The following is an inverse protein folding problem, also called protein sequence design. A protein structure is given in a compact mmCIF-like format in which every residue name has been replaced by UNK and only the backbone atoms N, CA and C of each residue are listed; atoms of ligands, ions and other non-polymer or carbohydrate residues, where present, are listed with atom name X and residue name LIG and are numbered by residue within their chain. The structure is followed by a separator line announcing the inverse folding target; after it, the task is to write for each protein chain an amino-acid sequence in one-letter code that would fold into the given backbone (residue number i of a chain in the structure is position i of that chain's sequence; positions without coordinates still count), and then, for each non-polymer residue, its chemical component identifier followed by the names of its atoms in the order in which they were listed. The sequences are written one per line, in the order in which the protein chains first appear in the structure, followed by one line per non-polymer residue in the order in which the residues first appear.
data_IF_941973804559
#
_entry.id   IF_941973804559
#
_cell.length_a   1.000
_cell.length_b   1.000
_cell.length_c   1.000
_cell.angle_alpha   90.00
_cell.angle_beta   90.00
_cell.angle_gamma   90.00
#
_symmetry.space_group_name_H-M   'P 1'
#
loop_
_entity.id
_entity.type
_entity.pdbx_description
1 polymer ?
#
# COMPACT_ATOMS: atom_id res chain seq x y z
N UNK A 1 23.72 15.20 18.61
CA UNK A 1 23.37 13.34 17.66
C UNK A 1 25.07 13.56 18.16
N UNK A 2 25.98 12.50 17.82
CA UNK A 2 27.44 12.08 17.54
C UNK A 2 27.12 10.82 16.52
N UNK A 3 27.60 11.79 15.35
CA UNK A 3 27.52 10.81 13.61
C UNK A 3 28.94 10.60 14.26
N UNK A 4 28.83 8.95 13.87
CA UNK A 4 30.05 8.60 13.82
C UNK A 4 30.95 8.60 13.07
N UNK A 5 32.42 8.43 13.13
CA UNK A 5 32.91 8.96 11.41
C UNK A 5 32.69 7.77 10.67
N UNK A 6 32.61 6.80 11.25
CA UNK A 6 32.74 5.32 10.20
C UNK A 6 31.31 4.70 10.68
N UNK A 7 30.99 3.90 9.49
CA UNK A 7 30.34 3.03 9.84
C UNK A 7 30.43 1.99 8.91
N UNK A 8 31.45 1.49 9.22
CA UNK A 8 32.28 0.38 8.32
C UNK A 8 31.35 -1.13 8.76
N UNK A 9 31.23 -1.60 7.30
CA UNK A 9 30.28 -2.70 6.86
C UNK A 9 31.26 -3.40 6.65
N UNK A 10 31.05 -4.98 7.30
CA UNK A 10 32.08 -6.43 6.63
C UNK A 10 31.56 -7.11 5.82
N UNK A 11 31.61 -7.63 5.06
CA UNK A 11 31.03 -8.67 4.13
C UNK A 11 31.14 -10.11 4.74
N UNK A 12 30.28 -10.72 5.19
CA UNK A 12 30.04 -12.51 6.12
C UNK A 12 29.89 -12.92 5.33
N UNK A 13 28.85 -13.57 4.44
CA UNK A 13 28.75 -14.76 3.61
C UNK A 13 27.67 -14.36 2.59
N UNK A 14 27.80 -15.35 1.03
CA UNK A 14 26.58 -15.12 0.34
C UNK A 14 26.41 -16.53 0.77
N UNK A 15 24.94 -16.67 0.69
CA UNK A 15 23.89 -17.64 1.06
C UNK A 15 22.57 -17.66 0.12
N UNK A 16 22.25 -18.69 -0.75
CA UNK A 16 21.10 -18.50 -1.71
C UNK A 16 20.28 -16.74 -2.56
N UNK A 17 21.19 -16.48 -3.00
CA UNK A 17 21.20 -15.17 -4.06
C UNK A 17 21.15 -13.85 -2.71
N UNK A 18 21.91 -14.37 -1.41
CA UNK A 18 21.73 -12.97 -0.78
C UNK A 18 22.87 -13.35 -0.36
N UNK A 19 23.36 -11.62 -0.57
CA UNK A 19 24.96 -10.97 0.44
C UNK A 19 24.45 -10.70 2.10
N UNK A 20 25.07 -11.39 3.08
CA UNK A 20 24.83 -10.74 4.33
C UNK A 20 26.23 -9.78 4.53
N UNK A 21 25.97 -8.92 5.33
CA UNK A 21 26.52 -7.69 5.79
C UNK A 21 26.37 -7.11 7.22
N UNK A 22 27.61 -7.09 7.84
CA UNK A 22 27.33 -6.85 9.27
C UNK A 22 28.11 -5.10 9.11
N UNK A 23 27.50 -4.60 10.58
CA UNK A 23 28.08 -3.15 10.94
C UNK A 23 28.94 -3.89 11.72
N UNK A 24 30.35 -3.54 11.68
CA UNK A 24 31.82 -3.75 12.45
C UNK A 24 31.31 -3.23 14.40
N UNK A 25 31.20 -2.10 14.32
CA UNK A 25 30.82 -1.56 15.92
C UNK A 25 29.59 -1.04 15.91
N UNK A 26 28.17 -1.72 15.33
CA UNK A 26 27.24 -1.82 15.66
C UNK A 26 26.30 -2.81 15.30
N UNK A 27 24.78 -2.80 15.50
CA UNK A 27 23.74 -3.80 15.90
C UNK A 27 23.18 -4.17 14.36
N UNK A 28 23.43 -2.83 13.23
CA UNK A 28 22.94 -2.88 11.82
C UNK A 28 23.19 -4.03 11.35
N UNK A 29 22.38 -5.00 10.42
CA UNK A 29 22.65 -5.86 9.52
C UNK A 29 22.11 -5.39 8.24
N UNK A 30 22.86 -5.61 7.19
CA UNK A 30 22.03 -5.46 5.61
C UNK A 30 22.60 -6.37 4.49
N UNK A 31 21.31 -6.82 3.96
CA UNK A 31 21.13 -7.98 3.27
C UNK A 31 20.54 -7.05 1.99
N UNK A 32 21.50 -7.47 0.85
CA UNK A 32 20.99 -7.72 -0.61
C UNK A 32 20.62 -9.01 -1.11
N UNK A 33 19.55 -9.02 -1.81
CA UNK A 33 18.88 -10.10 -2.36
C UNK A 33 19.08 -9.84 -3.90
N UNK A 34 19.31 -10.86 -4.28
CA UNK A 34 19.49 -10.94 -6.52
C UNK A 34 18.18 -12.04 -6.48
N UNK A 35 16.84 -11.04 -6.73
CA UNK A 35 15.99 -11.96 -6.70
C UNK A 35 15.50 -11.91 -8.41
N UNK A 36 16.16 -10.96 -9.27
CA UNK A 36 15.36 -11.00 -10.66
C UNK A 36 16.68 -10.20 -11.70
N UNK A 37 16.96 -10.52 -12.77
CA UNK A 37 18.25 -9.54 -13.39
C UNK A 37 18.09 -8.45 -13.27
N UNK A 38 16.54 -7.23 -12.86
CA UNK A 38 16.55 -6.02 -12.85
C UNK A 38 15.83 -6.05 -11.50
N UNK A 39 15.63 -6.80 -10.37
CA UNK A 39 15.23 -6.50 -9.24
C UNK A 39 16.20 -6.91 -8.25
N UNK A 40 16.41 -6.01 -7.40
CA UNK A 40 17.22 -6.43 -6.44
C UNK A 40 16.77 -5.41 -5.17
N UNK A 41 16.22 -6.24 -4.03
CA UNK A 41 15.76 -5.49 -3.07
C UNK A 41 17.13 -5.56 -1.91
N UNK A 42 17.33 -4.85 -0.96
CA UNK A 42 18.10 -3.85 -0.20
C UNK A 42 17.29 -4.00 1.78
N UNK A 43 17.46 -4.72 2.63
CA UNK A 43 16.98 -5.31 4.01
C UNK A 43 17.84 -4.88 4.96
N UNK A 44 17.63 -3.88 5.61
CA UNK A 44 18.36 -3.08 7.04
C UNK A 44 17.59 -3.28 8.01
N UNK A 45 18.48 -3.80 9.38
CA UNK A 45 17.57 -4.16 10.14
C UNK A 45 18.68 -3.94 11.55
N UNK A 46 17.82 -3.81 12.53
CA UNK A 46 19.12 -3.68 13.90
C UNK A 46 18.71 -5.03 14.68
N UNK A 47 19.76 -5.55 14.54
CA UNK A 47 19.97 -6.64 14.82
C UNK A 47 19.33 -7.75 13.70
N UNK A 48 19.41 -9.31 14.41
CA UNK A 48 19.23 -10.19 13.23
C UNK A 48 17.85 -10.79 13.25
N UNK A 49 17.08 -10.42 14.14
CA UNK A 49 15.43 -10.50 14.22
C UNK A 49 14.75 -9.44 13.36
N UNK A 50 13.53 -9.30 12.46
CA UNK A 50 12.92 -9.04 11.82
C UNK A 50 12.09 -8.06 13.04
N UNK A 51 11.77 -6.88 12.22
CA UNK A 51 10.50 -6.23 13.09
C UNK A 51 9.25 -6.65 12.89
N UNK A 52 8.91 -6.86 11.58
CA UNK A 52 8.03 -7.68 11.28
C UNK A 52 8.05 -9.10 10.20
N UNK A 53 7.81 -10.05 10.95
CA UNK A 53 8.57 -11.39 9.82
C UNK A 53 7.38 -11.67 8.40
N UNK A 54 6.22 -10.92 8.52
CA UNK A 54 5.31 -11.03 7.26
C UNK A 54 4.95 -10.18 6.54
N UNK A 55 4.79 -10.06 4.97
CA UNK A 55 4.42 -8.91 4.38
C UNK A 55 2.82 -9.87 3.53
N UNK A 56 2.55 -8.78 3.35
CA UNK A 56 1.00 -8.87 2.26
C UNK A 56 1.16 -8.40 1.07
N UNK A 57 2.31 -7.67 0.69
CA UNK A 57 2.33 -7.05 -0.51
C UNK A 57 3.31 -7.60 -1.70
N UNK A 58 4.02 -8.49 -1.11
CA UNK A 58 4.99 -8.99 -2.81
C UNK A 58 4.29 -10.86 -2.65
N UNK A 59 4.28 -10.54 -3.96
CA UNK A 59 3.41 -12.34 -4.75
C UNK A 59 4.26 -12.58 -5.96
N UNK A 60 5.23 -12.41 -6.23
CA UNK A 60 6.14 -12.62 -7.42
C UNK A 60 5.73 -13.90 -8.09
N UNK A 61 5.09 -13.56 -9.43
CA UNK A 61 4.25 -14.10 -10.17
C UNK A 61 2.97 -14.87 -9.53
N UNK A 62 2.73 -14.29 -8.67
CA UNK A 62 1.65 -15.00 -8.20
C UNK A 62 0.43 -14.28 -8.02
N UNK A 63 -0.83 -14.88 -7.89
CA UNK A 63 -2.32 -13.72 -7.96
C UNK A 63 -2.41 -13.07 -7.10
N UNK A 64 -1.95 -13.78 -5.59
CA UNK A 64 -1.86 -13.08 -4.30
C UNK A 64 -1.22 -13.48 -3.12
N UNK A 65 -1.03 -12.81 -2.02
CA UNK A 65 -0.43 -13.59 -0.81
C UNK A 65 -1.53 -14.42 -0.16
N UNK A 66 -1.06 -15.14 0.56
CA UNK A 66 -1.95 -16.08 1.55
C UNK A 66 -2.22 -15.39 2.62
N UNK A 67 -3.66 -15.33 3.10
CA UNK A 67 -4.04 -14.39 4.31
C UNK A 67 -3.24 -14.17 5.52
N UNK A 68 -2.76 -15.29 5.85
CA UNK A 68 -1.21 -15.47 6.92
C UNK A 68 0.07 -14.77 6.79
N UNK A 69 0.20 -13.96 5.53
CA UNK A 69 0.96 -13.28 5.18
C UNK A 69 2.70 -13.78 4.82
N UNK A 70 3.13 -13.66 3.62
CA UNK A 70 4.28 -14.16 3.29
C UNK A 70 5.72 -14.01 4.17
N UNK A 71 6.16 -14.82 4.27
CA UNK A 71 7.93 -14.54 5.15
C UNK A 71 8.50 -14.03 4.63
N UNK A 72 8.76 -12.96 5.01
CA UNK A 72 10.06 -11.64 4.63
C UNK A 72 11.08 -12.10 4.02
N UNK A 73 11.91 -13.35 4.40
CA UNK A 73 12.79 -14.07 3.75
C UNK A 73 12.73 -14.91 2.97
N UNK A 74 11.41 -14.89 2.44
CA UNK A 74 11.02 -15.96 1.53
C UNK A 74 11.26 -15.53 0.03
N UNK A 75 11.77 -16.15 -0.73
CA UNK A 75 12.27 -15.90 -2.20
C UNK A 75 11.36 -17.16 -3.06
N UNK A 76 10.63 -18.08 -2.75
CA UNK A 76 9.81 -18.51 -4.00
C UNK A 76 9.24 -17.68 -4.80
N UNK A 77 9.13 -18.25 -5.92
CA UNK A 77 8.28 -17.41 -7.16
C UNK A 77 9.20 -16.54 -7.99
N UNK A 78 10.41 -16.13 -7.11
CA UNK A 78 11.62 -14.95 -7.69
C UNK A 78 12.72 -16.56 -8.88
N UNK A 79 13.09 -16.00 -9.73
CA UNK A 79 14.22 -16.85 -10.57
C UNK A 79 15.47 -16.66 -9.74
N UNK A 80 15.41 -15.47 -9.21
CA UNK A 80 17.47 -16.41 -8.54
C UNK A 80 18.53 -16.09 -9.28
N UNK A 81 18.70 -15.14 -10.77
CA UNK A 81 19.52 -15.16 -11.54
C UNK A 81 20.81 -15.36 -11.18
N UNK A 82 22.10 -15.86 -12.17
CA UNK A 82 23.20 -16.11 -12.10
C UNK A 82 23.83 -13.88 -11.58
N UNK A 83 24.71 -14.07 -11.19
CA UNK A 83 25.24 -12.56 -10.84
C UNK A 83 26.72 -12.82 -10.31
N UNK A 84 27.39 -11.79 -10.62
CA UNK A 84 28.75 -11.24 -10.04
C UNK A 84 28.77 -10.83 -9.12
N UNK A 85 30.02 -10.88 -8.02
CA UNK A 85 30.55 -10.16 -6.81
C UNK A 85 31.67 -10.00 -6.55
N UNK A 86 32.50 -9.02 -6.43
CA UNK A 86 33.52 -9.16 -5.27
C UNK A 86 33.42 -7.77 -5.08
N UNK A 87 34.79 -7.76 -3.89
CA UNK A 87 35.11 -6.52 -3.13
C UNK A 87 36.45 -6.25 -3.25
N UNK A 88 36.74 -4.71 -3.76
CA UNK A 88 37.51 -3.72 -4.11
C UNK A 88 37.93 -3.04 -3.01
N UNK A 89 38.73 -3.16 -2.02
CA UNK A 89 39.09 -2.38 -1.06
C UNK A 89 37.70 -1.99 -0.40
N UNK A 90 36.79 -0.90 -0.17
CA UNK A 90 36.20 -0.62 0.24
C UNK A 90 34.74 -0.55 -0.39
N UNK A 91 35.05 -0.98 -1.45
CA UNK A 91 33.84 -1.07 -2.28
C UNK A 91 33.36 -2.32 -2.31
N UNK A 92 32.25 -2.72 -2.49
CA UNK A 92 31.86 -4.14 -2.76
C UNK A 92 31.16 -3.86 -3.92
N UNK A 93 31.32 -4.40 -5.26
CA UNK A 93 31.07 -4.74 -6.37
C UNK A 93 29.40 -5.77 -6.69
N UNK A 94 28.52 -5.97 -7.42
CA UNK A 94 27.15 -6.89 -7.24
C UNK A 94 26.87 -6.66 -9.00
N UNK A 95 26.86 -7.51 -9.68
CA UNK A 95 25.99 -7.60 -11.21
C UNK A 95 25.22 -8.59 -11.85
N UNK A 96 24.57 -7.76 -11.81
CA UNK A 96 23.56 -8.96 -12.67
C UNK A 96 23.77 -8.76 -14.69
N UNK A 97 23.05 -8.86 -15.25
CA UNK A 97 23.05 -8.95 -17.18
C UNK A 97 22.34 -7.33 -17.36
N UNK A 98 21.49 -6.78 -16.27
CA UNK A 98 20.83 -5.36 -16.35
C UNK A 98 21.18 -4.44 -14.85
N UNK A 99 21.59 -4.70 -14.09
CA UNK A 99 21.80 -4.11 -12.71
C UNK A 99 23.04 -4.09 -12.35
N UNK A 100 23.75 -3.37 -11.73
CA UNK A 100 25.24 -3.28 -11.23
C UNK A 100 24.99 -2.37 -10.02
N UNK A 101 25.59 -3.07 -9.08
CA UNK A 101 25.58 -1.69 -7.47
C UNK A 101 27.14 -1.64 -7.17
N UNK A 102 27.42 -0.78 -7.06
CA UNK A 102 28.64 -0.38 -6.17
C UNK A 102 27.99 -0.17 -4.79
N UNK A 103 28.93 -0.75 -3.48
CA UNK A 103 28.75 -0.82 -2.23
C UNK A 103 29.48 -0.35 -1.59
N UNK A 104 29.47 1.31 -1.03
CA UNK A 104 30.76 1.58 -0.43
C UNK A 104 30.74 1.62 1.02
N UNK A 105 31.36 -0.05 1.31
CA UNK A 105 30.94 -0.26 2.82
C UNK A 105 31.14 0.68 3.90
N UNK A 106 31.85 1.39 3.60
CA UNK A 106 31.56 2.69 5.22
C UNK A 106 29.84 3.75 4.89
N UNK A 107 29.36 3.30 5.43
CA UNK A 107 28.15 3.69 5.14
C UNK A 107 27.02 2.99 4.60
N UNK A 108 27.38 1.70 4.06
CA UNK A 108 26.72 1.73 3.41
C UNK A 108 26.02 1.99 2.26
N UNK A 109 26.72 2.83 2.01
CA UNK A 109 26.15 3.81 0.42
C UNK A 109 26.54 3.27 -0.90
N UNK A 110 25.40 3.31 -1.61
CA UNK A 110 24.81 2.23 -3.11
C UNK A 110 25.03 3.38 -4.28
N UNK A 111 25.49 2.96 -4.91
CA UNK A 111 25.52 3.67 -6.13
C UNK A 111 24.45 2.61 -7.57
N UNK A 112 23.90 3.03 -7.82
CA UNK A 112 22.77 1.87 -9.06
C UNK A 112 23.40 2.43 -10.28
N UNK A 113 23.51 1.09 -11.43
CA UNK A 113 23.70 1.27 -12.60
C UNK A 113 22.87 0.43 -13.86
N UNK A 114 22.05 1.07 -14.35
CA UNK A 114 21.70 -0.15 -15.36
C UNK A 114 22.00 -0.09 -16.30
N UNK A 115 22.03 -1.54 -17.51
CA UNK A 115 23.14 -1.60 -18.62
C UNK A 115 21.59 -1.60 -19.55
N UNK A 116 21.99 -0.78 -20.75
CA UNK A 116 21.05 -0.31 -21.66
C UNK A 116 21.73 -0.81 -23.12
N UNK A 117 22.08 -1.70 -22.65
CA UNK A 117 22.63 -3.15 -23.88
C UNK A 117 23.57 -2.60 -24.37
N UNK A 118 24.50 -1.39 -24.25
CA UNK A 118 26.03 -0.81 -24.58
C UNK A 118 26.74 -0.73 -23.32
N UNK A 119 26.05 -0.05 -22.91
CA UNK A 119 26.81 0.91 -21.48
C UNK A 119 26.28 0.76 -20.41
N UNK A 120 26.54 0.94 -18.87
CA UNK A 120 26.54 0.64 -17.78
C UNK A 120 26.27 2.38 -17.42
N UNK A 121 25.08 2.50 -17.29
CA UNK A 121 24.23 4.17 -16.91
C UNK A 121 23.76 4.25 -15.87
N UNK A 122 24.78 5.15 -15.18
CA UNK A 122 24.82 5.68 -13.21
C UNK A 122 22.88 6.21 -13.13
N UNK A 123 22.02 5.40 -12.25
CA UNK A 123 20.62 5.67 -12.18
C UNK A 123 20.04 6.33 -10.87
N UNK A 124 20.60 6.12 -9.69
CA UNK A 124 20.37 6.41 -8.42
C UNK A 124 21.77 6.42 -8.01
N UNK A 125 21.92 7.03 -6.94
CA UNK A 125 22.80 6.97 -5.55
C UNK A 125 22.66 7.52 -4.61
N UNK A 126 22.77 6.79 -3.26
CA UNK A 126 22.77 7.33 -2.02
C UNK A 126 23.18 8.35 -1.75
N UNK A 127 22.89 9.04 -0.62
CA UNK A 127 23.16 10.37 -0.41
C UNK A 127 24.51 10.26 0.49
N UNK A 128 25.50 11.23 0.04
CA UNK A 128 27.21 11.07 0.41
C UNK A 128 27.31 11.46 1.98
N UNK A 129 26.48 12.42 2.06
CA UNK A 129 26.64 12.54 4.11
C UNK A 129 26.09 11.70 4.73
N UNK A 130 24.81 10.66 4.75
CA UNK A 130 24.16 9.95 5.04
C UNK A 130 22.98 9.27 4.47
N UNK A 131 23.43 7.60 3.55
CA UNK A 131 22.32 7.17 3.01
C UNK A 131 21.29 6.37 3.68
N UNK A 132 21.66 6.22 5.24
CA UNK A 132 20.86 5.79 5.75
C UNK A 132 21.01 6.08 7.61
N UNK A 133 19.89 6.23 8.86
CA UNK A 133 19.97 5.97 9.71
C UNK A 133 20.03 4.58 10.54
N UNK A 134 21.47 4.58 10.95
CA UNK A 134 22.01 3.51 11.84
C UNK A 134 22.52 4.37 12.75
N UNK A 135 22.18 3.31 14.11
CA UNK A 135 22.71 3.36 15.29
C UNK A 135 21.46 4.69 16.01
N UNK A 136 20.74 5.10 15.42
CA UNK A 136 19.61 6.02 15.95
C UNK A 136 20.13 7.75 15.85
N UNK A 137 21.20 7.34 14.97
CA UNK A 137 21.86 8.75 14.67
C UNK A 137 20.92 10.16 14.27
N UNK A 138 19.63 9.62 14.04
CA UNK A 138 19.03 10.93 13.52
C UNK A 138 17.37 10.84 14.15
N UNK A 139 17.67 10.15 14.75
CA UNK A 139 16.15 9.75 16.24
C UNK A 139 15.59 8.41 15.79
N UNK A 140 14.68 7.52 15.81
CA UNK A 140 14.25 6.18 15.70
C UNK A 140 13.51 6.13 14.97
N UNK A 141 13.51 6.82 13.83
CA UNK A 141 12.73 6.45 12.45
C UNK A 141 13.57 6.18 11.26
N UNK A 142 13.09 4.88 10.84
CA UNK A 142 14.01 4.81 9.56
C UNK A 142 13.90 5.68 8.11
N UNK A 143 15.34 5.79 8.20
CA UNK A 143 15.81 6.56 6.89
C UNK A 143 16.00 6.08 5.76
N UNK A 144 16.04 6.76 4.42
CA UNK A 144 16.77 6.13 2.91
C UNK A 144 17.22 7.60 2.75
N UNK A 145 18.36 8.06 2.06
CA UNK A 145 18.61 9.23 1.38
C UNK A 145 19.08 8.79 0.23
N UNK A 146 18.73 9.61 -0.92
CA UNK A 146 19.17 9.37 -2.26
C UNK A 146 19.97 10.86 -3.00
N UNK A 147 20.18 11.07 -3.13
CA UNK A 147 21.06 12.23 -4.07
C UNK A 147 19.53 12.28 -5.25
N UNK A 148 19.53 13.70 -5.41
CA UNK A 148 18.49 14.47 -6.45
C UNK A 148 19.07 14.69 -7.68
N UNK A 149 18.82 14.26 -8.81
CA UNK A 149 18.98 15.62 -9.94
C UNK A 149 17.81 15.98 -10.64
N UNK A 150 18.07 17.14 -11.16
CA UNK A 150 16.99 18.54 -10.98
C UNK A 150 16.19 17.89 -12.39
N UNK A 151 16.64 16.87 -13.23
CA UNK A 151 16.42 16.56 -14.45
C UNK A 151 15.64 15.00 -14.07
N UNK A 152 15.61 14.62 -12.62
CA UNK A 152 14.24 13.66 -12.22
C UNK A 152 12.94 13.77 -12.34
N UNK A 153 12.35 12.84 -12.77
CA UNK A 153 10.71 13.23 -12.72
C UNK A 153 10.35 11.89 -11.81
N UNK A 154 9.58 12.29 -10.82
CA UNK A 154 8.98 11.05 -10.34
C UNK A 154 7.40 10.68 -10.16
N UNK A 155 7.01 9.66 -10.12
CA UNK A 155 5.37 9.13 -10.26
C UNK A 155 5.15 7.93 -9.35
N UNK A 156 4.27 7.74 -9.42
CA UNK A 156 3.56 6.86 -8.35
C UNK A 156 2.71 7.00 -7.16
N UNK A 157 2.96 7.02 -5.85
CA UNK A 157 2.66 6.98 -4.59
C UNK A 157 1.27 6.95 -4.16
N UNK A 158 0.75 6.07 -5.23
CA UNK A 158 -0.90 5.60 -4.99
C UNK A 158 -1.55 6.72 -5.61
N UNK A 159 -2.68 7.42 -4.52
CA UNK A 159 -3.51 8.29 -4.73
C UNK A 159 -2.87 9.22 -4.50
N UNK A 160 -2.58 10.48 -4.71
CA UNK A 160 -2.22 11.43 -4.46
C UNK A 160 -2.72 12.86 -5.91
N UNK A 161 -2.93 13.98 -5.17
CA UNK A 161 -3.40 15.08 -5.79
C UNK A 161 -2.04 15.75 -6.29
N UNK A 162 -2.69 16.91 -7.28
CA UNK A 162 -1.91 17.53 -7.84
C UNK A 162 -1.03 17.18 -9.01
N UNK A 163 -0.08 17.51 -9.78
CA UNK A 163 0.89 17.49 -10.93
C UNK A 163 1.14 15.66 -10.93
N UNK A 164 1.25 15.09 -12.27
CA UNK A 164 1.56 13.76 -11.99
C UNK A 164 3.01 13.46 -12.08
N UNK A 165 3.90 14.54 -12.22
CA UNK A 165 5.85 14.54 -11.55
C UNK A 165 4.85 15.31 -10.23
N UNK A 166 5.86 14.49 -9.39
CA UNK A 166 5.83 14.73 -8.08
C UNK A 166 6.89 15.68 -7.57
N UNK A 167 7.77 15.67 -8.20
CA UNK A 167 9.17 16.62 -8.15
C UNK A 167 8.76 18.05 -7.17
N UNK A 168 9.65 18.27 -6.26
CA UNK A 168 9.67 19.41 -5.24
C UNK A 168 8.97 19.32 -4.36
N UNK A 169 8.04 17.91 -4.07
CA UNK A 169 6.85 18.01 -3.63
C UNK A 169 7.11 16.64 -2.32
N UNK A 170 6.05 16.83 -1.27
CA UNK A 170 6.61 15.72 -0.13
C UNK A 170 5.33 15.47 0.12
N UNK A 171 4.92 14.01 0.44
CA UNK A 171 3.73 13.11 0.54
C UNK A 171 3.84 12.58 1.71
N UNK A 172 2.65 12.25 2.94
CA UNK A 172 2.44 11.17 3.94
C UNK A 172 1.89 10.26 3.25
N UNK A 173 2.59 9.23 3.40
CA UNK A 173 1.66 7.51 3.47
C UNK A 173 0.87 7.43 4.63
N UNK A 174 -0.20 8.14 4.99
CA UNK A 174 -1.33 7.64 6.20
C UNK A 174 -2.23 7.75 5.18
N UNK A 175 -3.69 6.79 5.32
CA UNK A 175 -4.68 7.21 5.47
C UNK A 175 -5.64 7.52 6.20
N UNK A 176 -6.37 8.72 5.37
CA UNK A 176 -6.99 9.49 5.77
C UNK A 176 -8.20 9.94 5.69
N UNK A 177 -9.56 10.16 5.91
CA UNK A 177 -10.82 10.45 5.50
C UNK A 177 -10.61 12.02 5.02
N UNK A 178 -10.10 12.30 3.80
CA UNK A 178 -10.11 13.87 3.66
C UNK A 178 -11.04 14.26 2.62
N UNK A 179 -12.49 14.07 2.89
CA UNK A 179 -13.69 14.92 2.34
C UNK A 179 -13.22 15.82 2.18
N UNK A 180 -13.88 16.55 0.62
CA UNK A 180 -13.26 17.92 0.30
C UNK A 180 -12.20 18.11 -0.27
N UNK A 181 -11.40 17.20 -0.30
CA UNK A 181 -10.01 17.54 -0.37
C UNK A 181 -9.58 18.83 -2.01
N UNK A 182 -8.80 19.73 -1.86
CA UNK A 182 -8.13 20.14 -2.46
C UNK A 182 -7.00 19.12 -3.96
N UNK A 183 -8.15 19.33 -5.27
CA UNK A 183 -7.18 18.31 -5.57
C UNK A 183 -5.88 18.91 -6.44
N UNK A 184 -5.52 19.60 -6.11
CA UNK A 184 -3.65 20.12 -6.25
C UNK A 184 -3.35 20.30 -5.09
N UNK A 185 -3.41 20.89 -3.89
CA UNK A 185 -2.79 20.72 -2.80
C UNK A 185 -3.34 20.17 -1.52
N UNK A 186 -4.05 19.26 -1.59
CA UNK A 186 -4.16 18.63 -0.07
C UNK A 186 -3.52 17.19 0.11
N UNK A 187 -3.00 17.01 0.99
CA UNK A 187 -2.41 15.60 1.06
C UNK A 187 -1.89 15.59 3.00
N UNK A 188 -2.49 13.97 3.41
CA UNK A 188 -2.77 12.85 2.49
C UNK A 188 -4.22 13.09 2.32
N UNK A 189 -4.58 11.29 1.49
CA UNK A 189 -6.16 10.94 0.98
C UNK A 189 -5.87 9.55 1.32
N UNK A 190 -7.04 8.88 1.13
CA UNK A 190 -7.71 7.85 0.90
C UNK A 190 -6.75 6.63 1.04
N UNK A 191 -5.67 6.24 -0.57
CA UNK A 191 -4.95 4.96 -0.47
C UNK A 191 -3.70 5.71 -1.20
N UNK A 192 -2.55 4.71 -0.24
CA UNK A 192 -0.86 5.15 -0.14
C UNK A 192 -0.57 4.15 -0.84
N UNK A 193 0.39 3.61 -1.46
CA UNK A 193 1.15 2.46 -2.09
C UNK A 193 2.61 3.34 -1.96
N UNK A 194 3.45 2.62 -0.83
CA UNK A 194 5.14 3.71 -0.84
C UNK A 194 5.85 3.19 -1.79
N UNK A 195 5.32 2.95 -2.83
CA UNK A 195 5.90 2.85 -4.26
C UNK A 195 5.92 4.59 -5.25
N UNK A 196 7.40 4.71 -5.77
CA UNK A 196 7.50 5.45 -6.50
C UNK A 196 8.33 4.23 -7.86
N UNK A 197 8.51 5.60 -9.31
CA UNK A 197 8.75 5.62 -10.06
C UNK A 197 9.94 6.71 -10.63
N UNK A 198 10.56 6.65 -11.20
CA UNK A 198 12.02 7.81 -11.46
C UNK A 198 12.30 7.68 -12.52
N UNK A 199 12.17 8.81 -12.94
CA UNK A 199 12.57 8.68 -14.74
C UNK A 199 13.33 10.12 -15.02
N UNK A 200 14.64 9.78 -15.53
CA UNK A 200 15.49 10.73 -15.61
C UNK A 200 15.56 11.01 -17.37
N UNK A 201 14.96 12.58 -17.30
CA UNK A 201 14.85 13.26 -18.44
C UNK A 201 15.62 12.99 -19.44
N UNK A 202 16.86 13.18 -19.71
CA UNK A 202 18.12 12.91 -20.38
C UNK A 202 18.27 11.55 -21.34
N UNK A 203 18.34 10.99 -19.97
CA UNK A 203 18.61 9.45 -20.34
C UNK A 203 17.53 8.74 -20.76
N UNK A 204 16.19 9.03 -20.32
CA UNK A 204 14.82 8.48 -20.43
C UNK A 204 14.50 6.80 -19.48
N UNK A 205 15.82 6.66 -18.90
CA UNK A 205 15.85 5.31 -18.22
C UNK A 205 14.91 5.43 -16.67
N UNK A 206 14.01 4.56 -16.64
CA UNK A 206 13.67 4.50 -15.47
C UNK A 206 13.82 3.64 -14.16
N UNK A 207 13.60 3.90 -13.09
CA UNK A 207 13.66 2.55 -12.07
C UNK A 207 12.43 2.84 -11.16
N UNK A 208 12.07 1.80 -10.44
CA UNK A 208 11.21 1.78 -9.51
C UNK A 208 11.98 1.54 -7.88
N UNK A 209 11.07 2.16 -6.90
CA UNK A 209 11.77 2.22 -5.63
C UNK A 209 10.43 1.85 -4.51
N UNK A 210 10.05 0.67 -4.06
CA UNK A 210 9.05 -0.18 -3.70
C UNK A 210 9.30 -0.35 -1.92
N UNK A 211 9.04 0.51 -0.99
CA UNK A 211 9.34 0.22 0.62
C UNK A 211 8.40 -0.54 0.87
N UNK A 212 8.41 -1.91 1.94
CA UNK A 212 7.39 -2.71 2.06
C UNK A 212 7.39 -2.32 3.26
N UNK A 213 6.98 -1.84 4.20
CA UNK A 213 6.94 -1.27 5.33
C UNK A 213 5.08 -0.87 5.60
N UNK A 214 4.52 -1.17 6.46
CA UNK A 214 3.40 -1.05 7.14
C UNK A 214 3.02 0.31 7.79
N UNK A 215 4.19 1.12 8.15
CA UNK A 215 3.87 1.98 8.97
C UNK A 215 3.62 3.27 8.37
N UNK A 216 3.60 4.10 9.10
CA UNK A 216 3.17 5.81 8.38
C UNK A 216 4.52 5.91 8.10
N UNK A 217 4.69 6.99 6.67
CA UNK A 217 5.76 6.74 6.27
C UNK A 217 5.37 8.31 5.09
N UNK A 218 6.78 9.33 4.66
CA UNK A 218 6.99 10.39 4.56
C UNK A 218 8.24 10.00 3.18
N UNK A 219 7.77 10.80 2.13
CA UNK A 219 8.43 10.44 0.94
C UNK A 219 8.79 11.76 0.58
N UNK A 220 9.77 12.57 0.14
CA UNK A 220 10.35 14.04 -0.13
C UNK A 220 11.17 13.90 -1.40
N UNK A 221 10.31 14.71 -2.54
CA UNK A 221 10.83 14.37 -3.56
C UNK A 221 11.98 15.98 -4.09
N UNK A 222 12.19 16.22 -3.10
CA UNK A 222 13.25 17.45 -3.55
C UNK A 222 12.41 19.36 -2.62
N UNK A 223 11.38 18.86 -1.87
CA UNK A 223 11.10 19.95 -1.28
C UNK A 223 11.91 20.70 -0.44
N UNK A 224 12.69 19.81 0.46
CA UNK A 224 13.69 20.31 1.23
C UNK A 224 14.84 20.62 0.49
N UNK A 225 15.82 21.53 1.38
CA UNK A 225 17.23 22.14 0.95
C UNK A 225 18.20 22.32 1.62
N UNK A 226 19.31 21.51 2.30
CA UNK A 226 20.23 21.56 2.98
C UNK A 226 21.62 21.93 2.09
N UNK A 227 22.37 22.87 2.45
CA UNK A 227 23.50 23.29 2.13
C UNK A 227 24.73 21.98 2.46
N UNK A 228 24.30 21.43 3.38
CA UNK A 228 24.90 20.40 3.80
C UNK A 228 24.89 19.22 3.50
N UNK A 229 24.22 18.99 2.34
CA UNK A 229 23.43 17.41 2.26
C UNK A 229 23.46 17.85 0.50
N UNK A 230 23.77 18.81 -0.07
CA UNK A 230 23.06 19.11 -1.55
C UNK A 230 21.83 18.78 -2.08
N UNK A 231 21.41 18.32 -3.14
CA UNK A 231 20.36 18.02 -3.49
C UNK A 231 20.13 16.81 -3.12
N UNK A 232 18.72 16.35 -2.64
CA UNK A 232 18.37 14.70 -2.06
C UNK A 232 17.05 15.35 -2.16
N UNK A 233 16.43 13.52 -2.03
CA UNK A 233 15.45 12.97 -1.54
C UNK A 233 15.38 12.68 -0.73
N UNK A 234 14.05 12.06 -0.04
CA UNK A 234 14.43 10.72 1.09
C UNK A 234 13.01 9.86 1.17
N UNK A 235 13.09 8.47 1.35
CA UNK A 235 11.76 8.03 2.50
C UNK A 235 12.52 7.98 4.06
N UNK A 236 11.32 8.16 4.79
CA UNK A 236 11.21 8.09 5.96
C UNK A 236 9.75 7.54 6.66
N UNK A 237 10.19 6.26 7.55
CA UNK A 237 8.97 5.75 8.18
C UNK A 237 9.39 5.96 9.94
N UNK A 238 8.31 5.30 10.87
CA UNK A 238 7.87 5.80 12.11
C UNK A 238 8.64 4.45 12.60
N UNK A 239 8.34 3.23 12.13
CA UNK A 239 8.62 1.83 12.49
C UNK A 239 9.05 1.33 11.32
N UNK A 240 9.55 0.00 11.88
CA UNK A 240 9.74 -1.01 11.01
C UNK A 240 11.26 -1.43 10.56
N UNK A 241 11.67 -1.93 9.81
CA UNK A 241 12.83 -2.48 8.98
C UNK A 241 12.70 -1.15 8.17
N UNK A 242 14.50 -1.20 6.90
CA UNK A 242 14.63 -0.94 6.00
C UNK A 242 14.21 -1.82 5.27
N UNK A 243 12.93 -2.56 4.74
CA UNK A 243 12.87 -3.31 3.16
C UNK A 243 12.37 -2.27 1.93
N UNK A 244 13.28 -2.41 0.79
CA UNK A 244 12.91 -2.42 -0.32
C UNK A 244 13.46 -2.45 -1.35
N UNK A 245 12.69 -2.92 -2.74
CA UNK A 245 13.07 -2.84 -3.75
C UNK A 245 13.46 -2.00 -4.62
N UNK A 246 14.76 -2.26 -5.44
CA UNK A 246 14.77 -1.42 -6.55
C UNK A 246 14.80 -1.94 -8.16
N UNK A 247 13.87 -1.45 -8.51
CA UNK A 247 13.33 -2.57 -10.16
C UNK A 247 13.71 -1.34 -11.13
N UNK A 248 14.75 -2.29 -12.03
CA UNK A 248 15.18 -1.52 -13.10
C UNK A 248 14.20 -1.64 -14.57
N UNK A 249 14.28 -0.46 -15.24
CA UNK A 249 13.36 -0.70 -16.38
C UNK A 249 13.96 0.38 -17.10
N UNK A 250 13.89 0.24 -18.93
CA UNK A 250 14.23 1.17 -19.51
C UNK A 250 13.28 2.15 -19.86
N UNK A 251 11.58 2.05 -19.51
CA UNK A 251 10.61 3.22 -19.69
C UNK A 251 9.73 2.51 -18.14
N UNK A 252 9.26 3.88 -17.70
CA UNK A 252 8.01 3.34 -16.99
C UNK A 252 7.41 2.54 -17.51
N UNK A 253 6.84 1.96 -18.49
CA UNK A 253 6.09 1.18 -18.38
C UNK A 253 6.74 -0.51 -18.16
N UNK A 254 7.63 -0.58 -18.39
CA UNK A 254 8.07 -1.74 -18.26
C UNK A 254 8.56 -2.04 -16.39
N UNK A 255 8.78 -0.88 -15.23
CA UNK A 255 9.19 -0.93 -14.31
C UNK A 255 7.22 -1.24 -13.51
N UNK A 256 6.44 -0.36 -14.44
CA UNK A 256 4.61 -0.66 -13.96
C UNK A 256 4.29 -2.32 -14.08
N UNK A 257 5.22 -2.60 -15.38
CA UNK A 257 4.75 -4.35 -15.21
C UNK A 257 5.58 -5.12 -14.62
N UNK A 258 6.80 -4.98 -14.10
CA UNK A 258 7.47 -5.76 -13.25
C UNK A 258 6.96 -5.33 -12.00
N UNK A 259 6.44 -4.09 -10.84
CA UNK A 259 5.88 -3.68 -10.28
C UNK A 259 4.69 -4.75 -10.13
N UNK A 260 3.53 -4.81 -10.85
CA UNK A 260 2.21 -5.63 -10.78
C UNK A 260 2.75 -6.97 -10.90
N UNK A 261 3.81 -7.42 -11.37
CA UNK A 261 4.39 -9.04 -11.05
C UNK A 261 4.80 -9.13 -9.81
N UNK A 262 5.42 -7.86 -9.15
CA UNK A 262 6.15 -8.21 -7.98
C UNK A 262 4.81 -8.45 -6.91
N UNK A 263 3.82 -7.52 -7.21
CA UNK A 263 3.03 -6.99 -5.64
C UNK A 263 1.56 -8.10 -6.21
N UNK A 264 1.48 -9.22 -7.38
CA UNK A 264 0.26 -9.49 -7.49
C UNK A 264 -0.49 -8.34 -8.70
N UNK A 265 -0.81 -9.34 -10.07
CA UNK A 265 -1.80 -8.69 -10.90
C UNK A 265 -3.12 -8.56 -10.50
N UNK A 266 -3.42 -7.48 -11.05
CA UNK A 266 -5.12 -7.05 -11.11
C UNK A 266 -5.88 -8.13 -11.63
N UNK A 267 -6.90 -8.31 -10.71
CA UNK A 267 -7.61 -9.47 -11.48
C UNK A 267 -8.37 -8.99 -12.16
N UNK A 268 -8.84 -9.51 -13.14
CA UNK A 268 -10.14 -8.96 -14.50
C UNK A 268 -11.59 -8.79 -13.56
N UNK A 269 -12.04 -7.52 -13.24
CA UNK A 269 -13.28 -7.54 -12.71
C UNK A 269 -14.44 -8.18 -13.92
N UNK A 270 -15.42 -8.16 -13.29
CA UNK A 270 -16.74 -8.48 -14.09
C UNK A 270 -16.83 -7.45 -15.09
N UNK A 271 -17.67 -7.96 -15.93
CA UNK A 271 -17.89 -7.06 -17.26
C UNK A 271 -18.76 -6.06 -17.15
N UNK A 272 -19.79 -6.15 -16.57
CA UNK A 272 -21.15 -5.38 -15.78
C UNK A 272 -19.66 -4.40 -14.94
N UNK A 273 -19.02 -4.31 -14.07
CA UNK A 273 -17.94 -3.04 -14.00
C UNK A 273 -17.19 -2.51 -14.54
N UNK A 274 -17.45 -2.43 -16.05
CA UNK A 274 -17.07 -1.43 -16.94
C UNK A 274 -18.25 -0.12 -17.37
N UNK A 275 -19.43 -0.50 -16.92
CA UNK A 275 -20.88 -0.03 -17.67
C UNK A 275 -20.55 1.42 -16.51
N UNK A 276 -21.84 2.00 -16.72
CA UNK A 276 -22.22 3.27 -16.05
C UNK A 276 -22.76 2.19 -14.59
N UNK A 277 -22.94 3.27 -13.66
CA UNK A 277 -22.93 2.69 -12.09
C UNK A 277 -23.23 3.60 -11.68
N UNK A 278 -24.82 3.65 -11.36
CA UNK A 278 -25.62 4.44 -10.19
C UNK A 278 -25.13 4.74 -8.62
N UNK A 279 -25.25 5.48 -8.34
CA UNK A 279 -25.09 5.87 -6.75
C UNK A 279 -25.69 7.39 -6.16
N UNK A 280 -25.93 6.93 -5.00
CA UNK A 280 -26.87 8.06 -4.21
C UNK A 280 -27.13 7.96 -2.88
N UNK A 281 -26.87 8.49 -1.88
CA UNK A 281 -26.91 8.56 -0.32
C UNK A 281 -28.47 9.30 -0.53
N UNK A 282 -29.12 9.96 -1.46
CA UNK A 282 -30.97 10.24 -0.88
C UNK A 282 -31.63 9.35 -1.02
N UNK A 283 -31.59 8.22 -1.89
CA UNK A 283 -32.63 7.19 -2.35
C UNK A 283 -32.58 5.89 -0.95
N UNK A 284 -31.04 5.69 -0.55
CA UNK A 284 -31.13 5.13 0.46
C UNK A 284 -31.84 5.73 1.97
N UNK A 285 -31.49 7.19 2.36
CA UNK A 285 -32.12 7.66 3.13
C UNK A 285 -33.74 7.92 3.25
N UNK A 286 -34.12 8.04 2.00
CA UNK A 286 -35.07 8.67 2.09
C UNK A 286 -36.56 7.46 2.72
N UNK A 287 -37.77 8.03 3.16
CA UNK A 287 -38.45 7.06 4.38
C UNK A 287 -38.70 6.10 3.31
N UNK A 288 -38.73 6.07 2.11
CA UNK A 288 -39.56 4.72 1.03
C UNK A 288 -38.32 4.60 0.38
N UNK A 289 -37.67 3.90 0.77
CA UNK A 289 -36.33 4.05 0.09
C UNK A 289 -36.11 2.76 -1.47
N UNK A 290 -36.98 1.55 -0.83
CA UNK A 290 -37.68 0.97 -1.70
C UNK A 290 -37.97 1.06 -3.16
N UNK A 291 -38.80 2.27 -2.96
CA UNK A 291 -39.31 2.43 -3.98
C UNK A 291 -39.06 4.11 -5.23
N UNK A 292 -37.69 4.40 -4.24
CA UNK A 292 -37.07 5.46 -4.67
C UNK A 292 -36.31 4.32 -5.76
N UNK A 293 -35.39 3.43 -5.43
CA UNK A 293 -34.57 2.51 -5.67
C UNK A 293 -35.18 1.60 -7.06
N UNK A 294 -36.39 1.16 -6.98
CA UNK A 294 -37.31 1.09 -7.86
C UNK A 294 -37.19 1.76 -9.38
N UNK A 295 -37.42 3.18 -8.92
CA UNK A 295 -38.29 3.97 -9.35
C UNK A 295 -36.38 4.81 -10.33
N UNK A 296 -35.71 4.28 -9.60
CA UNK A 296 -34.03 4.73 -10.98
C UNK A 296 -34.34 3.84 -11.79
N UNK A 297 -34.45 2.57 -11.84
CA UNK A 297 -34.73 1.62 -12.55
C UNK A 297 -35.42 1.68 -13.86
N UNK A 298 -36.82 2.42 -13.43
CA UNK A 298 -37.39 2.55 -14.58
C UNK A 298 -37.24 3.76 -15.12
N UNK A 299 -36.40 5.05 -14.48
CA UNK A 299 -35.85 6.36 -15.25
C UNK A 299 -35.29 5.60 -16.03
N UNK A 300 -34.25 4.88 -15.95
CA UNK A 300 -33.32 4.40 -16.88
C UNK A 300 -33.79 3.80 -18.25
N UNK A 301 -34.87 2.43 -18.03
CA UNK A 301 -35.19 2.76 -18.84
C UNK A 301 -36.13 3.93 -19.71
N UNK A 302 -36.84 4.67 -19.08
CA UNK A 302 -37.79 5.86 -19.54
C UNK A 302 -36.88 6.36 -20.55
N UNK A 303 -35.67 6.62 -20.06
CA UNK A 303 -34.37 7.88 -20.77
C UNK A 303 -34.16 7.25 -21.50
N UNK A 304 -33.69 6.12 -21.54
CA UNK A 304 -32.90 5.35 -22.32
C UNK A 304 -31.49 5.26 -22.25
N UNK A 305 -31.41 4.93 -20.92
CA UNK A 305 -29.91 5.13 -20.11
C UNK A 305 -29.63 3.74 -20.03
N UNK A 306 -28.28 3.02 -19.94
CA UNK A 306 -27.65 1.67 -19.93
C UNK A 306 -27.41 2.03 -18.13
N UNK A 307 -27.80 1.02 -17.72
CA UNK A 307 -26.61 0.86 -16.80
C UNK A 307 -26.77 -0.12 -16.30
N UNK A 308 -25.36 -0.57 -15.93
CA UNK A 308 -24.92 -1.79 -15.27
C UNK A 308 -24.74 -2.25 -14.15
N UNK A 309 -24.84 -1.66 -13.45
CA UNK A 309 -24.56 -1.57 -11.86
C UNK A 309 -25.30 -0.61 -10.81
N UNK A 310 -25.68 -0.61 -9.71
CA UNK A 310 -25.79 0.17 -9.02
C UNK A 310 -25.08 0.46 -7.59
N UNK A 311 -24.74 1.58 -6.95
CA UNK A 311 -23.69 1.20 -5.58
C UNK A 311 -25.22 1.55 -4.61
N UNK A 312 -25.72 0.64 -3.59
CA UNK A 312 -26.33 0.50 -2.45
C UNK A 312 -25.68 1.93 -1.06
N UNK A 313 -25.73 2.99 -1.51
CA UNK A 313 -25.00 3.79 -0.21
C UNK A 313 -25.47 3.31 1.45
N UNK A 314 -24.75 3.73 1.95
CA UNK A 314 -24.87 3.20 3.69
C UNK A 314 -25.92 3.17 4.21
N UNK A 315 -27.27 4.73 4.08
CA UNK A 315 -28.10 4.87 3.76
C UNK A 315 -29.19 3.66 4.53
N UNK A 316 -29.00 1.86 3.49
CA UNK A 316 -29.73 1.05 3.82
C UNK A 316 -29.49 0.20 5.18
N UNK A 317 -28.78 0.64 5.90
CA UNK A 317 -28.15 0.36 7.04
C UNK A 317 -28.40 0.88 8.45
N UNK A 318 -29.86 2.03 7.91
CA UNK A 318 -29.79 2.94 9.29
C UNK A 318 -30.20 2.27 10.10
N UNK A 319 -30.56 2.86 11.64
CA UNK A 319 -30.91 2.83 12.68
C UNK A 319 -31.24 4.39 13.54
N UNK A 320 -32.41 4.67 13.17
CA UNK A 320 -32.34 5.86 12.98
C UNK A 320 -31.53 7.34 12.83
N UNK A 321 -30.73 7.85 12.89
CA UNK A 321 -29.34 8.74 12.45
C UNK A 321 -28.30 8.28 11.80
N UNK A 322 -27.94 6.93 12.39
CA UNK A 322 -26.85 6.08 12.53
C UNK A 322 -26.66 4.78 11.45
N UNK A 323 -25.72 4.40 10.54
CA UNK A 323 -25.38 3.67 10.20
C UNK A 323 -24.89 2.39 10.58
N UNK A 324 -25.02 0.97 10.39
CA UNK A 324 -25.11 -0.11 11.21
C UNK A 324 -24.49 -0.91 10.35
N UNK A 325 -23.29 -1.29 10.18
CA UNK A 325 -22.71 -2.64 8.45
C UNK A 325 -23.83 -3.66 9.28
N UNK A 326 -24.44 -4.39 8.53
CA UNK A 326 -24.86 -5.57 8.06
C UNK A 326 -26.61 -6.03 8.72
N UNK A 327 -26.91 -4.29 9.34
CA UNK A 327 -28.35 -3.45 9.62
C UNK A 327 -29.20 -3.43 7.79
N UNK A 328 -30.52 -4.27 8.01
CA UNK A 328 -31.26 -3.94 6.93
C UNK A 328 -32.59 -3.05 7.31
N UNK A 329 -32.32 -1.87 7.10
CA UNK A 329 -33.89 -0.90 7.80
C UNK A 329 -34.83 -1.21 6.91
N UNK A 330 -35.85 -2.23 7.35
CA UNK A 330 -37.07 -2.41 7.32
C UNK A 330 -38.20 -2.11 6.72
N UNK A 331 -38.08 -0.79 7.74
CA UNK A 331 -38.99 0.30 7.80
C UNK A 331 -38.88 0.94 6.03
N UNK A 332 -37.37 1.19 5.68
CA UNK A 332 -37.33 1.74 4.43
C UNK A 332 -37.19 0.84 3.45
N UNK A 333 -36.73 -0.21 3.38
CA UNK A 333 -36.62 -1.10 2.56
C UNK A 333 -37.30 -2.76 3.03
N UNK A 334 -38.54 -2.63 3.00
CA UNK A 334 -39.45 -3.94 3.60
C UNK A 334 -39.39 -4.89 2.83
N UNK A 335 -38.94 -4.94 1.72
CA UNK A 335 -38.77 -6.43 0.83
C UNK A 335 -37.10 -6.91 0.22
N UNK A 336 -36.04 -6.59 0.75
CA UNK A 336 -34.87 -5.79 -0.15
C UNK A 336 -34.37 -7.17 -0.87
N UNK A 337 -35.36 -8.62 -0.68
CA UNK A 337 -35.21 -9.72 -2.04
C UNK A 337 -35.16 -9.29 -3.00
N UNK A 338 -36.96 -8.69 -2.90
CA UNK A 338 -37.56 -8.26 -4.15
C UNK A 338 -37.08 -6.97 -4.67
N UNK A 339 -36.71 -6.13 -4.16
CA UNK A 339 -35.56 -4.75 -4.36
C UNK A 339 -34.87 -5.47 -5.22
N UNK A 340 -33.81 -6.04 -4.85
CA UNK A 340 -32.81 -6.67 -5.63
C UNK A 340 -33.74 -7.71 -7.10
N UNK A 341 -34.32 -8.16 -6.76
CA UNK A 341 -34.97 -9.11 -7.91
C UNK A 341 -35.50 -8.11 -9.12
N UNK A 342 -35.68 -6.83 -8.93
CA UNK A 342 -36.47 -5.52 -9.50
C UNK A 342 -35.04 -5.75 -10.60
N UNK A 343 -33.57 -5.00 -9.79
CA UNK A 343 -32.45 -4.70 -10.80
C UNK A 343 -32.49 -5.82 -11.46
N UNK A 344 -32.08 -6.98 -10.92
CA UNK A 344 -31.99 -7.82 -11.81
C UNK A 344 -32.46 -8.40 -12.92
N UNK A 345 -33.70 -8.07 -12.95
CA UNK A 345 -34.76 -8.13 -14.06
C UNK A 345 -34.30 -7.14 -15.71
N UNK A 346 -33.76 -6.32 -14.94
CA UNK A 346 -32.98 -4.95 -15.78
C UNK A 346 -31.39 -5.87 -16.43
N UNK A 347 -30.90 -6.82 -15.74
CA UNK A 347 -29.63 -6.50 -15.84
C UNK A 347 -28.91 -6.00 -15.26
N UNK A 348 -29.39 -5.33 -13.90
CA UNK A 348 -28.25 -4.54 -13.27
C UNK A 348 -28.07 -5.00 -11.90
N UNK A 349 -26.58 -4.46 -11.54
CA UNK A 349 -25.91 -5.52 -10.91
C UNK A 349 -25.96 -4.25 -9.57
N UNK A 350 -26.10 -5.15 -8.34
CA UNK A 350 -26.21 -4.27 -7.29
C UNK A 350 -24.93 -4.53 -6.06
N UNK A 351 -24.53 -3.13 -5.46
CA UNK A 351 -23.19 -3.25 -4.50
C UNK A 351 -23.45 -2.52 -3.58
N UNK A 352 -23.35 -3.41 -2.38
CA UNK A 352 -23.61 -2.91 -0.94
C UNK A 352 -22.39 -2.01 -0.36
N UNK A 353 -22.52 -0.68 0.33
CA UNK A 353 -21.70 -0.48 1.13
C UNK A 353 -21.57 -1.04 2.47
N UNK A 354 -19.99 -1.09 2.86
CA UNK A 354 -19.72 -1.83 4.04
C UNK A 354 -18.82 -1.33 4.55
N UNK A 355 -18.46 -1.32 6.45
CA UNK A 355 -17.55 -0.32 6.83
C UNK A 355 -16.94 -1.40 7.81
N UNK A 356 -15.98 -1.66 8.11
CA UNK A 356 -14.93 -2.38 8.53
C UNK A 356 -15.05 -2.14 10.30
N UNK A 357 -15.94 -0.91 10.61
CA UNK A 357 -15.99 -0.54 11.93
C UNK A 357 -17.35 -0.89 12.90
N UNK A 358 -17.53 -0.83 13.94
CA UNK A 358 -19.07 -1.18 14.77
C UNK A 358 -19.11 -0.18 15.50
N UNK A 359 -20.11 1.40 15.18
CA UNK A 359 -19.96 1.95 16.63
C UNK A 359 -20.43 1.43 17.44
N UNK A 360 -20.72 1.88 18.90
CA UNK A 360 -20.13 1.65 20.24
C UNK A 360 -22.07 0.86 20.64
N UNK A 361 -22.96 1.82 20.08
CA UNK A 361 -24.09 1.06 20.34
C UNK A 361 -24.48 0.04 19.51
N UNK A 362 -23.57 -0.41 18.88
CA UNK A 362 -23.78 -1.26 17.36
C UNK A 362 -24.54 -2.63 18.18
N UNK A 363 -25.60 -3.27 17.59
CA UNK A 363 -26.35 -4.82 18.36
C UNK A 363 -25.27 -5.55 18.50
N UNK A 364 -24.26 -5.71 17.55
CA UNK A 364 -22.97 -6.70 17.43
C UNK A 364 -22.14 -6.38 18.84
N UNK A 365 -21.66 -5.19 18.97
CA UNK A 365 -20.97 -4.56 19.77
C UNK A 365 -20.07 -5.53 20.76
N UNK A 366 -20.82 -5.58 21.72
CA UNK A 366 -20.86 -6.66 23.31
C UNK A 366 -20.34 -7.95 22.97
N UNK A 367 -21.05 -8.38 21.46
CA UNK A 367 -20.93 -9.69 21.53
C UNK A 367 -19.67 -10.11 20.80
N UNK A 368 -18.73 -9.12 20.20
CA UNK A 368 -17.79 -9.01 19.18
C UNK A 368 -16.31 -8.38 20.35
N UNK A 369 -16.71 -7.67 21.10
CA UNK A 369 -15.90 -7.34 22.43
C UNK A 369 -15.76 -8.70 23.10
N UNK A 370 -16.80 -9.08 23.58
CA UNK A 370 -16.61 -10.26 24.61
C UNK A 370 -15.75 -11.78 23.58
N UNK A 371 -15.66 -11.70 22.58
CA UNK A 371 -14.84 -12.58 21.54
C UNK A 371 -13.11 -11.92 21.12
N UNK A 372 -12.93 -10.82 21.55
CA UNK A 372 -11.86 -10.05 20.86
C UNK A 372 -11.69 -10.24 19.86
N UNK A 373 -12.30 -9.61 19.14
CA UNK A 373 -12.74 -9.02 17.88
C UNK A 373 -12.26 -7.67 16.66
N UNK A 374 -11.76 -6.76 17.91
CA UNK A 374 -11.45 -5.59 17.47
C UNK A 374 -10.42 -5.17 17.77
N UNK A 375 -9.97 -4.48 17.10
CA UNK A 375 -8.18 -3.53 17.38
C UNK A 375 -8.33 -3.03 18.91
N UNK A 376 -7.52 -3.44 19.89
CA UNK A 376 -7.28 -3.13 21.39
C UNK A 376 -6.43 -2.29 21.33
N UNK A 377 -6.78 -1.21 22.64
CA UNK A 377 -5.79 -0.36 23.22
C UNK A 377 -4.79 -0.97 24.25
N UNK A 378 -3.87 -1.22 23.76
CA UNK A 378 -2.43 -1.56 24.30
C UNK A 378 -2.21 -1.64 25.78
N UNK A 379 -2.90 -0.66 26.28
CA UNK A 379 -2.83 -0.60 27.82
C UNK A 379 -3.70 -0.87 28.23
N UNK A 380 -5.02 -0.80 28.15
CA UNK A 380 -6.50 -1.25 28.76
C UNK A 380 -6.87 -2.80 28.28
N UNK A 381 -6.14 -3.34 27.06
CA UNK A 381 -7.06 -4.43 26.93
C UNK A 381 -8.58 -4.18 26.46
N UNK A 382 -9.05 -3.55 25.88
CA UNK A 382 -10.44 -3.09 25.79
C UNK A 382 -10.15 -2.51 24.04
N UNK A 383 -11.42 -2.41 23.48
CA UNK A 383 -11.40 -2.32 21.57
C UNK A 383 -11.19 -0.61 22.11
N UNK A 384 -10.02 -0.15 20.61
CA UNK A 384 -9.79 0.96 21.06
C UNK A 384 -10.61 1.61 19.99
N UNK A 385 -10.90 3.25 20.49
CA UNK A 385 -12.41 3.71 19.91
C UNK A 385 -11.70 4.95 19.06
N UNK A 386 -12.47 5.17 18.08
CA UNK A 386 -12.21 5.96 16.85
C UNK A 386 -13.48 6.86 16.67
N UNK A 387 -13.18 8.22 16.08
CA UNK A 387 -14.11 8.73 15.79
C UNK A 387 -14.42 8.57 14.31
N UNK A 388 -15.88 7.87 14.28
CA UNK A 388 -16.68 7.99 12.78
C UNK A 388 -17.29 8.83 12.34
N UNK A 389 -18.14 9.41 11.24
CA UNK A 389 -18.86 10.10 11.16
C UNK A 389 -20.59 10.05 11.82
N UNK A 390 -20.91 9.00 12.20
CA UNK A 390 -22.19 8.81 13.25
C UNK A 390 -22.00 9.20 14.49
N UNK A 391 -20.93 8.43 14.99
CA UNK A 391 -20.30 8.52 16.55
C UNK A 391 -19.25 7.92 16.93
N UNK A 392 -18.33 7.61 17.88
CA UNK A 392 -17.63 6.86 18.25
C UNK A 392 -17.71 4.99 18.22
N UNK A 393 -16.66 4.26 17.58
CA UNK A 393 -16.81 3.08 17.47
C UNK A 393 -15.52 2.22 17.47
N UNK A 394 -15.61 0.95 17.21
CA UNK A 394 -14.34 0.11 17.06
C UNK A 394 -14.06 -0.30 15.38
N UNK A 395 -12.80 -0.42 15.32
CA UNK A 395 -12.28 -1.40 13.91
C UNK A 395 -12.21 -2.77 14.30
N UNK A 396 -12.90 -3.52 13.30
CA UNK A 396 -12.84 -4.91 13.48
C UNK A 396 -10.76 -5.77 12.81
N UNK A 397 -10.59 -6.29 13.85
CA UNK A 397 -9.55 -7.00 14.18
C UNK A 397 -9.27 -7.94 12.91
N UNK A 398 -9.14 -7.98 11.48
CA UNK A 398 -8.95 -8.49 10.34
C UNK A 398 -7.57 -9.21 10.21
N UNK A 399 -6.44 -9.47 11.39
CA UNK A 399 -5.68 -9.76 11.27
C UNK A 399 -5.51 -11.07 12.35
N UNK A 400 -7.05 -11.75 13.20
CA UNK A 400 -7.18 -11.92 13.75
C UNK A 400 -8.47 -13.33 12.71
N UNK A 401 -8.14 -14.63 12.61
CA UNK A 401 -8.97 -15.39 11.73
C UNK A 401 -10.26 -15.24 11.91
N UNK A 402 -10.93 -15.27 13.53
CA UNK A 402 -11.91 -15.90 14.06
C UNK A 402 -13.27 -14.01 13.27
N UNK A 403 -12.40 -13.32 13.29
CA UNK A 403 -12.59 -11.85 13.26
C UNK A 403 -13.58 -12.13 11.66
N UNK A 404 -12.23 -12.23 10.56
CA UNK A 404 -12.33 -12.47 9.06
C UNK A 404 -13.23 -13.52 9.28
N UNK A 405 -13.50 -14.45 9.42
CA UNK A 405 -14.48 -16.02 9.03
C UNK A 405 -15.55 -15.63 9.49
N UNK A 406 -16.13 -14.47 10.60
CA UNK A 406 -17.02 -13.95 11.02
C UNK A 406 -17.90 -12.68 10.09
N UNK A 407 -16.92 -11.89 10.07
CA UNK A 407 -16.92 -11.14 8.45
C UNK A 407 -17.59 -11.15 7.13
N UNK A 408 -17.00 -12.83 6.74
CA UNK A 408 -17.07 -13.32 5.88
C UNK A 408 -18.38 -14.16 5.70
N UNK A 409 -19.00 -14.37 7.06
CA UNK A 409 -20.47 -14.84 7.48
C UNK A 409 -21.66 -14.16 7.09
N UNK A 410 -21.02 -12.89 7.70
CA UNK A 410 -21.85 -11.56 7.89
C UNK A 410 -22.21 -11.38 6.51
N UNK A 411 -21.44 -11.07 5.58
CA UNK A 411 -21.52 -10.57 4.11
C UNK A 411 -22.55 -11.81 3.35
N UNK A 412 -21.81 -13.20 3.39
CA UNK A 412 -22.85 -13.99 3.05
C UNK A 412 -23.75 -13.83 3.59
N UNK A 413 -25.06 -13.86 4.62
CA UNK A 413 -25.84 -14.30 5.10
C UNK A 413 -27.03 -13.31 4.80
N UNK A 414 -25.88 -11.86 5.13
CA UNK A 414 -26.58 -10.38 5.42
C UNK A 414 -26.59 -9.73 4.45
N UNK A 415 -25.58 -9.80 2.74
CA UNK A 415 -25.68 -9.44 1.78
C UNK A 415 -26.00 -10.36 0.19
N UNK A 416 -25.14 -11.39 0.02
CA UNK A 416 -24.88 -12.30 -1.23
C UNK A 416 -26.53 -13.06 -0.70
N UNK A 417 -26.63 -14.02 0.17
CA UNK A 417 -28.33 -14.29 0.77
C UNK A 417 -29.18 -13.82 0.36
N UNK A 418 -29.27 -12.30 0.38
CA UNK A 418 -30.49 -11.16 -0.17
C UNK A 418 -30.29 -11.03 -2.07
N UNK A 419 -29.10 -11.74 -2.45
CA UNK A 419 -28.39 -11.10 -3.60
C UNK A 419 -27.60 -10.18 -4.29
N UNK A 420 -27.66 -10.02 -3.28
CA UNK A 420 -26.57 -8.16 -3.53
C UNK A 420 -24.86 -9.27 -4.28
N UNK A 421 -24.40 -8.69 -5.80
CA UNK A 421 -23.32 -8.84 -6.15
C UNK A 421 -22.24 -8.98 -5.61
N UNK A 422 -22.33 -7.80 -5.39
CA UNK A 422 -20.63 -7.02 -4.37
C UNK A 422 -20.82 -6.22 -3.29
N UNK A 423 -19.70 -6.01 -2.34
CA UNK A 423 -20.17 -5.03 -1.65
C UNK A 423 -18.96 -3.68 -2.50
N UNK A 424 -19.00 -2.45 -1.44
CA UNK A 424 -17.94 -1.44 -1.53
C UNK A 424 -17.79 -1.07 -0.22
N UNK A 425 -16.35 -1.55 -0.31
CA UNK A 425 -15.44 -1.27 1.41
C UNK A 425 -15.59 0.30 1.35
N UNK A 426 -15.75 0.71 2.51
CA UNK A 426 -16.23 2.42 2.82
C UNK A 426 -15.63 2.69 4.40
N UNK A 427 -14.93 3.17 4.87
CA UNK A 427 -14.25 4.31 6.31
C UNK A 427 -12.76 3.06 6.95
N UNK A 428 -11.98 2.74 6.06
CA UNK A 428 -11.48 1.51 5.88
C UNK A 428 -9.66 2.48 6.60
#
# INVERSE_FOLDING_TARGET
MSIKETYMFTFMKEEKNVLHFHLNDGHAHAKIFILEEDIIRILLTEGEALTLEKTWSVAPGQIDVPWEGRHRLDMSGFTLPQYEFQQVKDVFIVKTGKVKLHVQLNGFRISWFYHNGSEWINVANDRQTQGYNFEGAFGKDVYHYLQRDVQEQYFGFGEKTGNVDKHGKRYRMLNIDAMGYDAEWSDPLYKHIPFYITRHKKTGISYGMFYDNLSASIFDMGSELDNYHGLYRYYQAEKGDLDYYFIAGPKIKDVVETFSWLTGKTILPPKWSLGYSGSTMSYTDAPNAQEQLKNFVRLCEEHDMLCDSFQLSSGYTSIGDKRYVFNWDESKIPAPKEMVQHFHEKDVRLCANIKPCLLKDHPYFDELQEKDMFIVNRETQKPEMAQFWDDIGAYLDFTKRQTFDWWKAQITEKLLEYGIDSTWNDNN
#
